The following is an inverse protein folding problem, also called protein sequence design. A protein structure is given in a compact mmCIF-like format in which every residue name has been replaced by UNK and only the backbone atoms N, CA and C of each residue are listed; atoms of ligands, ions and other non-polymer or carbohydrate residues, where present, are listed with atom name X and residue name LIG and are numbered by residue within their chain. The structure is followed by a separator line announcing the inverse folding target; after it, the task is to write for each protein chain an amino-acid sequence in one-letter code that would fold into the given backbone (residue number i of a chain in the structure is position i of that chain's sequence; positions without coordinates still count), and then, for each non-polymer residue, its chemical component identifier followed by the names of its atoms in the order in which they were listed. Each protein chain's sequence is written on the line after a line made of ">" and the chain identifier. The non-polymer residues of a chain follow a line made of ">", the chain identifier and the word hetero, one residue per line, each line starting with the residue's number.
data_IF_435787189718
#
_entry.id   IF_435787189718
#
_cell.length_a   1.000
_cell.length_b   1.000
_cell.length_c   1.000
_cell.angle_alpha   90.00
_cell.angle_beta   90.00
_cell.angle_gamma   90.00
#
_symmetry.space_group_name_H-M   'P 1'
#
loop_
_entity.id
_entity.type
_entity.pdbx_description
1 polymer ?
#
# COMPACT_ATOMS: atom_id res chain seq x y z
N UNK A 1 -8.58 2.80 14.17
CA UNK A 1 -7.74 1.13 13.89
C UNK A 1 -7.92 0.75 15.04
N UNK A 2 -7.75 -0.49 15.27
CA UNK A 2 -7.57 -1.39 16.04
C UNK A 2 -6.65 -2.18 15.79
N UNK A 3 -5.49 -2.65 17.36
CA UNK A 3 -4.21 -3.82 17.08
C UNK A 3 -5.34 -4.93 17.80
N UNK A 4 -5.02 -6.53 17.15
CA UNK A 4 -6.16 -7.22 17.69
C UNK A 4 -4.35 -8.36 17.46
N UNK A 5 -4.60 -8.97 18.57
CA UNK A 5 -3.71 -10.22 18.56
C UNK A 5 -4.26 -11.58 18.74
N UNK A 6 -4.05 -12.57 17.65
CA UNK A 6 -4.54 -13.70 17.73
C UNK A 6 -3.49 -15.14 17.96
N UNK A 7 -3.93 -15.56 19.35
CA UNK A 7 -2.96 -16.34 19.33
C UNK A 7 -3.15 -17.78 18.51
N UNK A 8 -1.85 -18.30 18.26
CA UNK A 8 -1.95 -19.16 17.37
C UNK A 8 -2.10 -20.68 17.56
N UNK A 9 -2.40 -20.95 18.66
CA UNK A 9 -2.76 -22.18 19.81
C UNK A 9 -4.04 -22.66 19.22
N UNK A 10 -4.51 -23.43 18.80
CA UNK A 10 -5.99 -24.30 19.13
C UNK A 10 -6.50 -24.85 20.02
N UNK A 11 -7.22 -23.94 20.54
CA UNK A 11 -7.62 -25.10 21.61
C UNK A 11 -8.68 -26.04 21.32
N UNK A 12 -8.65 -26.39 20.25
CA UNK A 12 -9.74 -27.97 19.86
C UNK A 12 -9.51 -28.36 18.43
N UNK A 13 -9.31 -29.42 18.44
CA UNK A 13 -9.86 -29.91 16.88
C UNK A 13 -10.50 -29.50 16.04
N UNK A 14 -10.07 -28.91 14.95
CA UNK A 14 -10.86 -28.78 13.76
C UNK A 14 -10.79 -29.62 12.54
N UNK A 15 -11.76 -29.27 11.71
CA UNK A 15 -11.95 -30.60 10.24
C UNK A 15 -10.51 -29.57 9.22
N UNK A 16 -9.65 -30.63 9.01
CA UNK A 16 -8.85 -29.82 7.62
C UNK A 16 -9.26 -29.17 7.12
N UNK A 17 -8.65 -28.37 6.45
CA UNK A 17 -8.75 -27.40 5.11
C UNK A 17 -7.66 -27.12 4.31
N UNK A 18 -8.21 -26.93 2.91
CA UNK A 18 -6.70 -26.60 2.34
C UNK A 18 -5.76 -25.77 2.53
N UNK A 19 -6.23 -24.89 2.90
CA UNK A 19 -4.98 -23.89 3.70
C UNK A 19 -4.26 -24.06 4.88
N UNK A 20 -4.51 -25.36 4.78
CA UNK A 20 -3.50 -25.79 6.31
C UNK A 20 -2.25 -26.79 5.50
N UNK A 21 -1.07 -26.44 6.13
CA UNK A 21 0.19 -26.73 5.37
C UNK A 21 0.37 -28.08 5.98
N UNK A 22 0.44 -28.33 7.18
CA UNK A 22 1.22 -29.76 8.48
C UNK A 22 -0.23 -30.39 8.33
N UNK A 23 -0.13 -31.62 8.78
CA UNK A 23 -0.85 -32.33 8.97
C UNK A 23 -1.81 -32.57 10.82
N UNK A 24 -0.29 -31.59 11.38
CA UNK A 24 -0.70 -31.07 12.90
C UNK A 24 -1.72 -29.78 12.82
N UNK A 25 -1.59 -29.14 11.42
CA UNK A 25 -2.31 -27.75 12.04
C UNK A 25 -3.78 -28.04 12.13
N UNK A 26 -4.12 -28.52 12.29
CA UNK A 26 -6.07 -28.97 12.88
C UNK A 26 -6.11 -29.44 14.03
N UNK A 27 -5.16 -30.13 14.85
CA UNK A 27 -5.22 -30.86 16.54
C UNK A 27 -5.31 -29.79 17.18
N UNK A 28 -5.74 -30.26 18.04
CA UNK A 28 -5.90 -28.89 19.62
C UNK A 28 -4.73 -29.08 20.42
N UNK A 29 -3.84 -28.13 20.46
CA UNK A 29 -3.11 -27.72 21.81
C UNK A 29 -1.59 -27.99 20.43
N UNK A 30 -2.06 -27.31 19.13
CA UNK A 30 -1.23 -27.35 18.29
C UNK A 30 -1.15 -25.99 17.65
N UNK A 31 -0.18 -24.97 17.24
CA UNK A 31 -0.12 -24.25 16.17
C UNK A 31 -0.60 -24.35 14.96
N UNK A 32 -1.45 -23.34 14.56
CA UNK A 32 -1.48 -23.01 13.49
C UNK A 32 -0.64 -22.14 12.97
N UNK A 33 -0.05 -22.19 11.48
CA UNK A 33 1.18 -21.58 10.63
C UNK A 33 0.24 -20.15 10.08
N UNK A 34 1.06 -19.42 10.17
CA UNK A 34 0.41 -18.03 9.54
C UNK A 34 1.21 -18.46 7.54
N UNK A 35 1.22 -19.14 7.37
CA UNK A 35 1.36 -19.35 5.43
C UNK A 35 0.83 -18.69 4.63
N UNK A 36 1.29 -18.16 3.69
CA UNK A 36 0.43 -17.29 2.45
C UNK A 36 -0.82 -17.93 2.22
N UNK A 37 -0.88 -19.39 2.44
CA UNK A 37 -2.50 -19.55 1.84
C UNK A 37 -3.55 -19.21 2.98
N UNK A 38 -3.01 -19.28 4.61
CA UNK A 38 -3.88 -19.20 5.24
C UNK A 38 -4.01 -17.91 5.62
N UNK A 39 -3.39 -16.66 5.17
CA UNK A 39 -3.40 -15.78 5.38
C UNK A 39 -4.21 -14.79 3.97
N UNK A 40 -4.19 -15.43 3.02
CA UNK A 40 -5.05 -15.28 2.00
C UNK A 40 -6.49 -15.68 2.30
N UNK A 41 -6.59 -17.36 2.98
CA UNK A 41 -8.19 -17.40 3.59
C UNK A 41 -8.67 -16.39 4.56
N UNK A 42 -7.80 -16.12 5.40
CA UNK A 42 -8.33 -15.05 6.16
C UNK A 42 -8.62 -14.05 5.54
N UNK A 43 -8.14 -12.98 4.99
CA UNK A 43 -8.50 -12.19 4.02
C UNK A 43 -9.31 -12.30 3.30
N UNK A 44 -10.25 -13.77 2.90
CA UNK A 44 -11.27 -13.50 1.70
C UNK A 44 -12.39 -13.21 2.96
N UNK A 45 -12.35 -14.40 4.28
CA UNK A 45 -12.98 -14.31 5.37
C UNK A 45 -13.44 -13.25 5.86
N UNK A 46 -12.51 -11.97 5.99
CA UNK A 46 -12.78 -11.10 6.37
C UNK A 46 -13.81 -10.18 5.26
N UNK A 47 -13.59 -9.91 4.20
CA UNK A 47 -14.09 -9.65 3.40
C UNK A 47 -15.41 -10.31 3.38
N UNK A 48 -16.03 -11.04 2.97
CA UNK A 48 -17.02 -12.11 3.05
C UNK A 48 -17.98 -11.70 4.65
N UNK A 49 -17.41 -11.64 5.62
CA UNK A 49 -18.10 -10.91 6.64
C UNK A 49 -18.36 -9.63 6.79
N UNK A 50 -17.16 -8.39 6.28
CA UNK A 50 -17.35 -7.25 5.97
C UNK A 50 -18.63 -6.79 4.76
N UNK A 51 -18.91 -7.96 4.00
CA UNK A 51 -20.04 -7.34 2.78
C UNK A 51 -21.32 -8.10 3.64
N UNK A 52 -21.58 -9.36 4.18
CA UNK A 52 -22.58 -9.55 5.04
C UNK A 52 -23.25 -8.77 5.66
N UNK A 53 -21.92 -7.89 6.52
CA UNK A 53 -22.46 -6.93 7.96
C UNK A 53 -22.90 -5.50 7.10
N UNK A 54 -22.42 -5.32 5.65
CA UNK A 54 -23.21 -3.81 4.83
C UNK A 54 -21.65 -3.20 5.51
N UNK A 55 -20.38 -3.43 5.32
CA UNK A 55 -19.63 -2.57 5.87
C UNK A 55 -18.85 -1.95 4.63
N UNK A 56 -18.21 -1.26 4.47
CA UNK A 56 -17.55 -0.77 3.17
C UNK A 56 -16.54 -1.43 3.38
N UNK A 57 -15.77 -2.23 2.46
CA UNK A 57 -14.90 -3.05 2.40
C UNK A 57 -13.76 -2.78 1.07
N UNK A 58 -12.19 -2.97 1.14
CA UNK A 58 -11.69 -2.85 0.41
C UNK A 58 -11.45 -4.22 0.03
N UNK A 59 -10.72 -4.30 -1.49
CA UNK A 59 -10.10 -5.41 -1.55
C UNK A 59 -8.83 -5.97 -1.66
N UNK A 60 -8.56 -6.49 0.00
CA UNK A 60 -7.60 -7.61 0.76
C UNK A 60 -6.42 -8.16 -0.11
N UNK A 61 -6.89 -8.78 -1.51
CA UNK A 61 -6.08 -9.64 -2.40
C UNK A 61 -5.59 -8.73 -3.42
N UNK A 62 -5.93 -7.44 -3.62
CA UNK A 62 -5.23 -6.63 -4.91
C UNK A 62 -4.34 -6.00 -4.21
N UNK A 63 -3.10 -5.64 -4.46
CA UNK A 63 -2.29 -4.95 -3.90
C UNK A 63 -2.78 -3.64 -3.94
N UNK A 64 -3.11 -2.51 -2.94
CA UNK A 64 -3.99 -1.28 -3.26
C UNK A 64 -3.08 -0.49 -3.02
N UNK A 65 -3.29 -0.17 -4.41
CA UNK A 65 -2.81 1.65 -5.05
C UNK A 65 -0.99 1.72 -5.14
N UNK A 66 -1.09 2.64 -5.01
CA UNK A 66 0.75 3.69 -5.12
C UNK A 66 1.22 3.25 -3.15
N UNK A 67 1.86 2.40 -3.36
CA UNK A 67 3.05 1.96 -1.95
C UNK A 67 3.67 3.20 -1.34
N UNK A 68 2.33 4.30 -0.73
CA UNK A 68 2.87 4.75 0.09
C UNK A 68 2.67 4.39 1.51
N UNK A 69 4.02 4.36 2.14
CA UNK A 69 4.11 4.08 3.48
C UNK A 69 4.11 5.29 4.12
N UNK A 70 3.29 4.83 5.67
CA UNK A 70 2.79 5.72 6.53
C UNK A 70 3.70 6.79 6.92
N UNK A 71 5.04 6.36 6.69
CA UNK A 71 5.85 7.85 6.43
C UNK A 71 6.06 8.42 5.81
N UNK A 72 5.86 8.60 4.59
CA UNK A 72 5.19 8.89 3.74
C UNK A 72 4.21 10.00 3.79
N UNK A 73 3.04 9.05 3.95
CA UNK A 73 1.47 9.89 4.03
C UNK A 73 1.81 11.02 5.10
N UNK A 74 2.77 11.24 6.09
CA UNK A 74 2.69 11.99 7.17
C UNK A 74 3.69 13.13 6.55
N UNK A 75 4.72 12.59 5.72
CA UNK A 75 5.95 13.82 5.22
C UNK A 75 4.92 14.34 4.04
N UNK A 76 3.90 14.03 3.40
CA UNK A 76 3.45 14.99 2.61
C UNK A 76 1.99 15.46 3.37
N UNK A 77 1.33 15.13 4.37
CA UNK A 77 0.70 16.13 4.96
C UNK A 77 1.51 16.88 5.96
N UNK A 78 2.38 16.70 6.17
CA UNK A 78 3.15 18.21 7.11
C UNK A 78 3.62 18.92 6.11
N UNK A 79 4.29 18.46 5.17
CA UNK A 79 4.53 18.98 3.91
C UNK A 79 3.52 20.40 3.03
N UNK A 80 2.29 19.69 2.95
CA UNK A 80 1.45 20.07 2.34
C UNK A 80 0.72 21.20 3.74
N UNK A 81 0.53 20.97 4.45
CA UNK A 81 0.45 22.26 6.00
C UNK A 81 1.74 23.20 5.61
N UNK A 82 2.16 23.04 5.56
CA UNK A 82 3.17 24.24 5.52
C UNK A 82 3.34 24.80 4.32
N UNK A 83 2.98 23.97 3.38
CA UNK A 83 2.81 25.16 2.04
C UNK A 83 1.65 26.01 2.21
N UNK A 84 0.82 25.48 2.62
CA UNK A 84 -0.81 25.80 2.56
C UNK A 84 -0.63 26.97 3.50
N UNK A 85 -0.14 27.31 4.80
CA UNK A 85 0.32 28.22 5.20
C UNK A 85 0.88 29.46 4.42
N UNK A 86 2.03 29.03 3.92
CA UNK A 86 2.85 29.90 2.90
C UNK A 86 1.86 30.39 2.29
N UNK A 87 0.85 29.37 0.96
CA UNK A 87 0.19 30.06 0.33
C UNK A 87 -1.14 31.25 1.00
N UNK A 88 -1.33 30.60 2.00
CA UNK A 88 -2.32 31.61 2.44
C UNK A 88 -1.65 33.32 3.21
N UNK A 89 -0.31 33.11 3.41
CA UNK A 89 0.42 34.62 3.55
C UNK A 89 0.32 35.06 2.24
N UNK A 90 0.99 34.39 1.50
CA UNK A 90 1.23 35.34 -0.32
C UNK A 90 -0.50 35.73 -0.42
N UNK A 91 -1.03 35.08 -0.36
CA UNK A 91 -3.06 35.45 -0.75
C UNK A 91 -3.07 36.56 0.08
N UNK A 92 -3.18 36.53 1.05
CA UNK A 92 -3.23 38.03 2.02
C UNK A 92 -2.37 39.27 1.47
N UNK A 93 -1.16 39.03 1.29
CA UNK A 93 -0.36 39.93 0.76
C UNK A 93 -0.34 40.23 -1.06
N UNK A 94 -1.64 39.67 -1.44
CA UNK A 94 -2.06 39.98 -3.16
C UNK A 94 -1.22 39.08 -4.32
N UNK A 95 -0.58 38.45 -3.54
CA UNK A 95 0.24 37.42 -4.60
C UNK A 95 -0.49 36.03 -4.77
N UNK A 96 -0.79 35.45 -6.31
CA UNK A 96 -0.70 34.43 -6.15
C UNK A 96 0.32 32.77 -6.12
N UNK A 97 -0.43 31.88 -5.41
CA UNK A 97 1.21 30.70 -4.91
C UNK A 97 1.22 30.35 -6.51
N UNK A 98 2.27 29.99 -6.42
CA UNK A 98 2.86 28.78 -7.59
C UNK A 98 2.60 27.92 -7.72
N UNK A 99 2.75 27.14 -6.35
CA UNK A 99 2.45 25.42 -6.24
C UNK A 99 1.62 25.43 -5.00
N UNK A 100 0.58 24.45 -5.04
CA UNK A 100 -0.67 24.34 -4.39
C UNK A 100 -0.35 22.85 -3.72
N UNK A 101 0.24 22.59 -4.20
CA UNK A 101 0.37 21.06 -3.77
C UNK A 101 1.43 20.46 -3.45
N UNK A 102 1.86 19.89 -2.49
CA UNK A 102 2.88 19.34 -1.98
C UNK A 102 3.30 17.99 -2.68
N UNK A 103 4.70 17.83 -2.98
CA UNK A 103 4.95 16.15 -3.66
C UNK A 103 6.14 15.96 -2.91
N UNK A 104 6.21 14.31 -2.76
CA UNK A 104 7.69 14.19 -1.53
C UNK A 104 8.33 13.57 -2.95
N UNK A 105 9.89 13.61 -2.77
CA UNK A 105 10.37 13.05 -3.46
C UNK A 105 10.78 11.71 -4.00
N UNK A 106 10.05 11.01 -3.09
CA UNK A 106 9.63 9.62 -3.63
C UNK A 106 8.25 9.92 -4.75
N UNK A 107 7.46 10.40 -4.34
CA UNK A 107 5.91 10.50 -4.98
C UNK A 107 6.50 11.02 -6.33
N UNK A 108 7.55 12.11 -6.71
CA UNK A 108 7.86 12.60 -8.04
C UNK A 108 8.93 11.43 -8.81
N UNK A 109 9.20 10.51 -8.00
CA UNK A 109 9.89 9.19 -8.78
C UNK A 109 9.15 8.89 -9.07
N UNK A 110 8.10 8.42 -8.54
CA UNK A 110 7.48 7.70 -8.62
C UNK A 110 6.37 7.75 -9.66
N UNK A 111 6.36 9.11 -9.96
CA UNK A 111 5.21 9.63 -10.91
C UNK A 111 6.09 9.62 -12.41
N UNK A 112 7.05 9.89 -12.10
CA UNK A 112 8.04 10.36 -13.29
C UNK A 112 8.77 8.74 -13.98
N UNK A 113 8.60 7.70 -13.26
CA UNK A 113 8.60 6.28 -13.64
C UNK A 113 7.18 5.75 -14.27
N UNK A 114 6.14 6.25 -13.55
CA UNK A 114 5.08 5.62 -14.11
C UNK A 114 4.34 6.63 -15.70
N UNK A 115 4.90 7.52 -15.36
CA UNK A 115 4.98 8.53 -16.69
C UNK A 115 5.72 7.79 -18.14
N UNK A 116 6.81 7.12 -17.89
CA UNK A 116 7.41 6.83 -18.79
C UNK A 116 7.05 5.45 -18.73
N UNK A 117 6.75 4.41 -18.19
CA UNK A 117 5.96 3.10 -18.38
C UNK A 117 4.82 2.66 -18.83
N UNK A 118 4.27 3.86 -19.06
CA UNK A 118 3.30 3.73 -19.73
C UNK A 118 3.29 4.42 -21.28
N UNK A 119 4.34 4.47 -21.67
CA UNK A 119 4.89 5.22 -23.12
C UNK A 119 6.12 3.97 -23.60
N UNK A 120 6.51 3.26 -22.77
CA UNK A 120 7.23 2.02 -23.69
C UNK A 120 7.28 0.76 -22.87
N UNK A 121 7.76 -0.55 -24.00
CA UNK A 121 7.03 -1.57 -24.03
C UNK A 121 8.32 -2.55 -23.89
N UNK A 122 9.58 -1.72 -24.10
CA UNK A 122 11.09 -2.69 -23.72
C UNK A 122 11.93 -2.00 -22.07
N UNK A 123 12.46 -2.69 -21.94
CA UNK A 123 13.54 -2.16 -20.70
C UNK A 123 14.53 -0.90 -21.00
N UNK A 124 15.36 -1.15 -22.12
CA UNK A 124 16.38 -0.50 -23.10
C UNK A 124 15.29 0.83 -23.10
N UNK A 125 13.95 1.15 -23.94
CA UNK A 125 12.95 2.21 -24.31
C UNK A 125 13.08 2.54 -22.48
N UNK A 126 12.88 1.95 -22.02
CA UNK A 126 12.37 2.86 -20.47
C UNK A 126 13.36 3.42 -19.82
N UNK A 127 15.18 2.73 -19.50
CA UNK A 127 15.53 3.26 -19.27
C UNK A 127 16.13 4.44 -20.20
N UNK A 128 16.54 4.33 -21.12
CA UNK A 128 16.80 5.74 -22.59
C UNK A 128 15.62 6.97 -22.10
N UNK A 129 14.33 6.37 -22.21
CA UNK A 129 13.87 7.75 -21.66
C UNK A 129 13.19 8.15 -20.49
N UNK A 130 13.76 7.26 -19.11
CA UNK A 130 13.68 7.87 -17.95
C UNK A 130 15.21 8.70 -17.29
N UNK A 131 16.28 8.39 -18.36
CA UNK A 131 17.22 8.81 -18.69
C UNK A 131 17.26 10.20 -18.97
N UNK A 132 16.34 10.06 -20.40
CA UNK A 132 16.04 11.72 -21.04
C UNK A 132 15.27 12.64 -20.33
N UNK A 133 14.09 11.99 -19.87
CA UNK A 133 12.95 12.71 -19.36
C UNK A 133 13.30 13.50 -18.04
N UNK A 134 13.93 12.83 -17.34
CA UNK A 134 14.07 12.97 -16.07
C UNK A 134 15.64 13.06 -15.57
N UNK A 135 16.32 12.23 -15.61
CA UNK A 135 17.56 12.38 -15.61
C UNK A 135 17.99 10.98 -14.33
N UNK A 136 17.41 10.24 -14.69
CA UNK A 136 17.46 8.87 -13.52
C UNK A 136 17.89 8.03 -14.54
N UNK A 137 18.87 7.32 -14.05
CA UNK A 137 19.76 6.02 -14.35
C UNK A 137 19.15 5.16 -13.64
N UNK A 138 18.77 3.94 -14.28
CA UNK A 138 18.12 2.54 -13.85
C UNK A 138 19.26 1.38 -14.25
N UNK A 139 19.68 1.13 -12.98
CA UNK A 139 20.67 0.08 -12.96
C UNK A 139 19.39 -1.31 -12.57
N UNK A 140 20.42 -2.75 -13.33
CA UNK A 140 20.09 -4.06 -12.84
C UNK A 140 20.56 -4.36 -11.46
#
# INVERSE_FOLDING_TARGET
>A
HVHIVIGSLRVRTVERQPFMDKPCDWEAGKKHRCTSAMLRHLRVAVMEMCEQADLNQINLLEAQGDHVSEREYWAQRRGQRRLDHANAKLAAEGQQPTQTVYQTELDKLRKQIYSVLNKTTTFEEFSALLMQEHGIAVKE
#
